data_IF_806818156302
#
_entry.id   IF_806818156302
#
_cell.length_a   1.000
_cell.length_b   1.000
_cell.length_c   1.000
_cell.angle_alpha   90.00
_cell.angle_beta   90.00
_cell.angle_gamma   90.00
#
_symmetry.space_group_name_H-M   'P 1'
#
loop_
_entity.id
_entity.type
_entity.pdbx_description
1 polymer ?
#
# COMPACT_ATOMS: atom_id res chain seq x y z
N UNK A 1 -94.97 -55.70 27.00
CA UNK A 1 -93.91 -55.03 25.63
C UNK A 1 -94.85 -54.31 24.72
N UNK A 2 -95.47 -53.10 24.74
CA UNK A 2 -96.22 -52.70 23.70
C UNK A 2 -95.35 -52.06 22.35
N UNK A 3 -95.48 -52.92 21.57
CA UNK A 3 -94.54 -52.05 20.12
C UNK A 3 -95.15 -50.95 19.74
N UNK A 4 -94.24 -49.62 19.50
CA UNK A 4 -94.87 -48.27 19.64
C UNK A 4 -95.56 -48.36 17.83
N UNK A 5 -96.55 -47.59 18.07
CA UNK A 5 -97.21 -47.63 16.84
C UNK A 5 -96.35 -46.82 15.37
N UNK A 6 -96.22 -47.38 14.25
CA UNK A 6 -95.17 -47.04 13.15
C UNK A 6 -94.82 -45.44 13.34
N UNK A 7 -95.91 -44.45 13.38
CA UNK A 7 -95.80 -43.02 13.44
C UNK A 7 -95.52 -42.69 14.50
N UNK A 8 -95.25 -43.15 15.41
CA UNK A 8 -94.73 -43.26 16.82
C UNK A 8 -92.96 -43.08 16.56
N UNK A 9 -92.77 -44.41 16.23
CA UNK A 9 -90.82 -44.76 15.61
C UNK A 9 -90.74 -43.40 14.67
N UNK A 10 -91.74 -43.29 13.53
CA UNK A 10 -90.91 -42.42 12.47
C UNK A 10 -90.73 -40.81 13.13
N UNK A 11 -91.58 -40.61 13.68
CA UNK A 11 -91.52 -39.28 14.72
C UNK A 11 -90.30 -39.33 15.89
N UNK A 12 -89.95 -40.72 16.43
CA UNK A 12 -88.74 -40.13 17.28
C UNK A 12 -87.53 -40.60 16.06
N UNK A 13 -87.95 -41.11 15.17
CA UNK A 13 -86.51 -41.24 13.82
C UNK A 13 -86.33 -39.58 13.07
N UNK A 14 -87.35 -38.86 13.21
CA UNK A 14 -87.27 -37.63 12.77
C UNK A 14 -86.70 -36.56 13.55
N UNK A 15 -86.85 -36.79 14.91
CA UNK A 15 -86.55 -36.05 16.34
C UNK A 15 -85.08 -35.88 16.08
N UNK A 16 -84.39 -37.39 16.59
CA UNK A 16 -83.00 -37.60 16.33
C UNK A 16 -82.61 -37.39 15.38
N UNK A 17 -83.61 -37.19 14.13
CA UNK A 17 -82.50 -36.59 12.63
C UNK A 17 -82.41 -35.04 12.89
N UNK A 18 -83.33 -34.88 13.34
CA UNK A 18 -83.39 -33.34 13.49
C UNK A 18 -82.43 -32.76 15.00
N UNK A 19 -81.85 -33.79 16.05
CA UNK A 19 -81.47 -33.27 16.70
C UNK A 19 -80.03 -33.68 16.52
N UNK A 20 -79.75 -34.79 15.69
CA UNK A 20 -78.30 -35.04 15.22
C UNK A 20 -77.98 -33.99 13.65
N UNK A 21 -78.59 -33.48 12.82
CA UNK A 21 -78.43 -32.17 12.37
C UNK A 21 -77.73 -31.06 13.24
N UNK A 22 -78.55 -30.62 13.85
CA UNK A 22 -78.34 -29.54 14.64
C UNK A 22 -77.03 -29.71 15.51
N UNK A 23 -76.71 -30.95 15.66
CA UNK A 23 -75.29 -30.95 16.35
C UNK A 23 -73.97 -30.76 15.34
N UNK A 24 -74.24 -31.82 14.54
CA UNK A 24 -73.20 -31.31 13.04
C UNK A 24 -73.11 -29.65 12.99
N UNK A 25 -74.13 -29.20 12.16
CA UNK A 25 -74.27 -27.93 12.30
C UNK A 25 -73.44 -26.87 13.53
N UNK A 26 -74.04 -27.13 14.94
CA UNK A 26 -73.30 -26.45 15.62
C UNK A 26 -71.88 -26.93 15.69
N UNK A 27 -71.41 -28.20 15.82
CA UNK A 27 -69.92 -28.59 15.70
C UNK A 27 -69.35 -28.27 14.58
N UNK A 28 -70.06 -27.89 13.29
CA UNK A 28 -69.56 -26.82 12.06
C UNK A 28 -68.99 -25.84 12.27
N UNK A 29 -69.53 -25.29 13.07
CA UNK A 29 -69.68 -23.41 13.30
C UNK A 29 -68.78 -23.31 14.39
N UNK A 30 -68.58 -24.17 15.43
CA UNK A 30 -67.59 -24.19 16.37
C UNK A 30 -66.30 -24.30 15.55
N UNK A 31 -66.00 -25.58 14.57
CA UNK A 31 -65.27 -25.62 13.91
C UNK A 31 -64.51 -24.37 13.31
N UNK A 32 -65.84 -23.71 11.99
CA UNK A 32 -65.44 -22.68 11.88
C UNK A 32 -64.91 -21.60 12.34
N UNK A 33 -65.79 -20.72 13.44
CA UNK A 33 -65.24 -19.87 14.39
C UNK A 33 -63.48 -20.02 14.77
N UNK A 34 -63.29 -21.78 14.96
CA UNK A 34 -62.11 -21.53 15.63
C UNK A 34 -60.65 -21.49 14.83
N UNK A 35 -61.19 -22.12 13.21
CA UNK A 35 -60.75 -21.86 12.32
C UNK A 35 -60.00 -20.79 11.92
N UNK A 36 -61.48 -20.07 11.88
CA UNK A 36 -60.86 -18.44 12.03
C UNK A 36 -60.61 -17.26 12.67
N UNK A 37 -60.81 -17.93 13.91
CA UNK A 37 -59.59 -17.08 15.28
C UNK A 37 -58.46 -17.91 14.79
N UNK A 38 -57.80 -18.61 14.64
CA UNK A 38 -56.48 -19.04 14.58
C UNK A 38 -55.67 -18.39 13.19
N UNK A 39 -56.55 -17.99 12.27
CA UNK A 39 -56.50 -17.47 11.07
C UNK A 39 -56.14 -15.95 11.33
N UNK A 40 -57.07 -15.00 12.13
CA UNK A 40 -57.32 -14.10 12.67
C UNK A 40 -55.42 -13.59 13.33
N UNK A 41 -55.34 -14.52 14.16
CA UNK A 41 -53.92 -13.98 15.04
C UNK A 41 -52.72 -14.94 14.72
N UNK A 42 -52.70 -15.35 13.16
CA UNK A 42 -51.63 -15.41 12.39
C UNK A 42 -50.79 -14.03 12.41
N UNK A 43 -51.11 -12.99 12.10
CA UNK A 43 -50.49 -11.75 11.52
C UNK A 43 -49.57 -11.74 13.26
N UNK A 44 -50.19 -11.62 14.27
CA UNK A 44 -49.67 -11.33 15.95
C UNK A 44 -48.76 -12.23 15.73
N UNK A 45 -48.69 -13.72 15.35
CA UNK A 45 -47.66 -14.55 15.35
C UNK A 45 -46.62 -14.24 14.73
N UNK A 46 -46.72 -14.06 13.47
CA UNK A 46 -45.65 -13.41 12.47
C UNK A 46 -44.98 -12.26 13.05
N UNK A 47 -45.81 -11.42 12.99
CA UNK A 47 -45.04 -9.96 13.72
C UNK A 47 -43.94 -10.43 14.80
N UNK A 48 -44.62 -11.29 16.01
CA UNK A 48 -43.74 -11.60 17.53
C UNK A 48 -43.01 -12.33 17.29
N UNK A 49 -42.69 -13.64 16.18
CA UNK A 49 -42.00 -14.13 16.12
C UNK A 49 -40.64 -13.72 14.88
N UNK A 50 -41.47 -13.34 13.59
CA UNK A 50 -40.67 -13.28 12.73
C UNK A 50 -40.05 -11.55 12.77
N UNK A 51 -40.70 -10.67 12.99
CA UNK A 51 -40.11 -9.21 13.23
C UNK A 51 -39.07 -9.17 14.29
N UNK A 52 -39.54 -10.08 15.36
CA UNK A 52 -38.33 -10.08 16.46
C UNK A 52 -36.87 -10.73 15.66
N UNK A 53 -36.99 -12.09 14.98
CA UNK A 53 -36.14 -12.54 14.46
C UNK A 53 -35.36 -11.41 13.64
N UNK A 54 -36.00 -10.39 12.64
CA UNK A 54 -35.28 -9.73 11.61
C UNK A 54 -34.03 -8.64 12.80
N UNK A 55 -35.18 -8.12 13.75
CA UNK A 55 -34.87 -6.96 14.80
C UNK A 55 -33.59 -7.39 15.51
N UNK A 56 -33.15 -9.04 15.73
CA UNK A 56 -31.86 -9.60 16.59
C UNK A 56 -30.81 -9.59 15.34
N UNK A 57 -31.45 -10.14 14.06
CA UNK A 57 -30.52 -10.14 12.77
C UNK A 57 -29.90 -8.87 12.82
N UNK A 58 -30.87 -7.51 12.71
CA UNK A 58 -30.46 -6.32 12.60
C UNK A 58 -29.29 -5.53 13.47
N UNK A 59 -29.41 -6.46 15.23
CA UNK A 59 -28.60 -6.03 15.92
C UNK A 59 -27.36 -6.34 15.70
N UNK A 60 -27.46 -8.07 15.62
CA UNK A 60 -26.25 -8.38 15.28
C UNK A 60 -25.49 -8.07 14.20
N UNK A 61 -25.90 -7.56 12.85
CA UNK A 61 -25.08 -7.07 12.07
C UNK A 61 -24.73 -5.63 12.57
N UNK A 62 -25.24 -4.89 12.99
CA UNK A 62 -25.20 -3.52 13.96
C UNK A 62 -23.87 -3.75 14.75
N UNK A 63 -24.13 -4.41 15.70
CA UNK A 63 -22.71 -5.03 16.76
C UNK A 63 -21.20 -5.42 15.81
N UNK A 64 -21.92 -6.31 14.66
CA UNK A 64 -20.31 -6.42 14.48
C UNK A 64 -19.91 -5.31 13.07
N UNK A 65 -20.63 -4.45 12.99
CA UNK A 65 -20.80 -3.00 12.00
C UNK A 65 -19.84 -2.08 12.61
N UNK A 66 -20.22 -2.01 14.10
CA UNK A 66 -19.97 -1.34 15.53
C UNK A 66 -18.09 -1.63 15.64
N UNK A 67 -18.43 -3.24 15.80
CA UNK A 67 -17.03 -4.11 16.19
C UNK A 67 -15.76 -3.96 15.27
N UNK A 68 -16.44 -4.03 13.75
CA UNK A 68 -15.13 -3.72 12.20
C UNK A 68 -14.89 -2.19 12.48
N UNK A 69 -16.42 -1.52 12.65
CA UNK A 69 -15.59 0.31 12.44
C UNK A 69 -14.45 0.43 13.73
N UNK A 70 -14.44 -0.63 14.69
CA UNK A 70 -13.72 -0.17 16.27
C UNK A 70 -12.24 -0.25 15.62
N UNK A 71 -12.23 -1.68 14.80
CA UNK A 71 -10.84 -2.29 14.99
C UNK A 71 -10.40 -2.11 13.29
N UNK A 72 -11.20 -2.09 12.10
CA UNK A 72 -9.91 -1.46 10.86
C UNK A 72 -9.64 -0.21 11.24
N UNK A 73 -9.26 0.84 12.29
CA UNK A 73 -8.47 1.89 12.19
C UNK A 73 -7.21 1.21 13.35
N UNK A 74 -7.20 0.56 14.06
CA UNK A 74 -6.27 -0.17 14.69
C UNK A 74 -5.44 -0.66 13.91
N UNK A 75 -6.03 -1.74 13.34
CA UNK A 75 -5.61 -2.80 12.22
C UNK A 75 -4.39 -1.74 11.18
N UNK A 76 -5.35 -0.80 10.54
CA UNK A 76 -4.64 -0.05 9.81
C UNK A 76 -3.46 1.00 10.46
N UNK A 77 -3.45 1.38 11.77
CA UNK A 77 -2.77 2.14 12.69
C UNK A 77 -1.28 1.49 12.46
N UNK A 78 -1.55 0.34 12.68
CA UNK A 78 -0.41 -0.94 13.14
C UNK A 78 0.67 -1.19 11.66
N UNK A 79 -0.02 -0.91 10.79
CA UNK A 79 0.14 -1.46 9.54
C UNK A 79 0.94 -0.20 8.68
N UNK A 80 0.72 0.90 9.06
CA UNK A 80 1.42 1.99 8.96
C UNK A 80 2.44 2.69 9.16
N UNK A 81 2.63 1.84 10.88
CA UNK A 81 3.38 2.30 11.43
C UNK A 81 4.23 1.15 11.81
N UNK A 82 4.11 0.15 10.62
CA UNK A 82 4.88 -1.12 10.95
C UNK A 82 6.49 -0.63 10.20
N UNK A 83 7.32 -0.68 10.98
CA UNK A 83 8.78 -0.50 11.09
C UNK A 83 9.71 -1.11 10.17
N UNK A 84 9.30 -2.09 9.54
CA UNK A 84 9.65 -2.99 8.90
C UNK A 84 8.57 -3.37 7.22
N UNK A 85 8.13 -2.09 7.21
CA UNK A 85 7.37 -1.82 6.16
C UNK A 85 8.58 -1.67 4.58
N UNK A 86 8.10 -1.88 3.50
CA UNK A 86 9.38 -2.26 2.61
C UNK A 86 9.44 -0.66 2.32
N UNK A 87 10.72 -0.44 2.15
CA UNK A 87 11.84 0.89 1.66
C UNK A 87 11.65 1.33 0.09
N UNK A 88 11.37 0.21 -0.66
CA UNK A 88 11.22 0.67 -2.23
C UNK A 88 9.72 1.13 -2.61
N UNK A 89 9.77 2.35 -3.04
CA UNK A 89 8.40 2.64 -3.66
C UNK A 89 7.68 3.45 -2.34
N UNK A 90 8.51 4.25 -1.45
CA UNK A 90 8.05 4.54 -0.55
C UNK A 90 8.58 6.28 -0.31
N UNK A 91 7.83 7.03 -0.06
CA UNK A 91 7.95 8.14 -0.09
C UNK A 91 9.04 8.36 0.64
N UNK A 92 9.78 9.30 0.70
CA UNK A 92 11.23 9.63 1.18
C UNK A 92 11.35 9.95 2.34
N UNK A 93 10.17 10.93 2.96
CA UNK A 93 10.09 11.65 4.04
C UNK A 93 9.40 10.71 4.92
N UNK A 94 8.51 10.15 3.66
CA UNK A 94 7.80 8.75 5.03
C UNK A 94 8.54 7.56 5.46
N UNK A 95 9.11 7.41 5.16
CA UNK A 95 10.32 6.67 5.15
C UNK A 95 11.61 6.86 6.08
N UNK A 96 12.00 8.02 6.14
CA UNK A 96 12.92 8.47 6.85
C UNK A 96 12.54 9.07 8.19
N UNK A 97 11.37 9.97 7.94
CA UNK A 97 11.00 11.23 8.95
C UNK A 97 9.70 9.96 10.27
N UNK A 98 8.88 9.14 9.41
CA UNK A 98 7.93 8.24 10.44
C UNK A 98 8.08 6.79 10.67
N UNK A 99 9.05 6.17 9.74
CA UNK A 99 9.13 5.06 10.03
C UNK A 99 10.77 4.80 10.82
N UNK A 100 11.47 5.39 10.15
CA UNK A 100 12.81 4.84 10.42
C UNK A 100 13.13 5.89 11.76
N UNK A 101 13.09 7.38 11.65
CA UNK A 101 13.25 8.20 12.38
C UNK A 101 14.96 8.81 12.11
N UNK A 102 15.35 8.73 11.02
CA UNK A 102 16.91 8.79 10.62
C UNK A 102 16.97 9.70 9.63
N UNK A 103 17.81 10.72 9.52
CA UNK A 103 18.44 11.63 8.05
C UNK A 103 18.80 11.28 6.83
N UNK A 104 18.60 10.04 6.91
CA UNK A 104 19.21 9.56 5.40
C UNK A 104 18.33 7.75 5.32
N UNK A 105 18.10 7.79 4.17
CA UNK A 105 16.79 6.55 3.98
C UNK A 105 18.23 5.10 3.78
N UNK A 106 17.67 3.75 4.34
CA UNK A 106 18.28 2.89 4.96
C UNK A 106 18.64 2.32 3.58
N UNK A 107 18.25 2.31 2.70
CA UNK A 107 18.66 1.97 1.31
C UNK A 107 19.66 2.42 0.62
N UNK A 108 20.07 3.95 0.75
CA UNK A 108 21.18 5.16 0.46
C UNK A 108 22.39 4.31 1.53
N UNK A 109 21.74 4.86 2.44
CA UNK A 109 22.91 4.16 3.45
C UNK A 109 23.42 2.92 3.57
N UNK A 110 23.46 1.74 3.45
CA UNK A 110 23.42 0.37 3.17
C UNK A 110 23.94 0.01 2.31
N UNK A 111 23.38 0.56 0.85
CA UNK A 111 24.13 0.87 -0.57
C UNK A 111 25.60 1.40 -0.43
N UNK A 112 25.25 2.10 -0.26
CA UNK A 112 27.06 3.18 0.21
C UNK A 112 27.78 2.34 1.23
N UNK A 113 27.40 1.93 2.25
CA UNK A 113 28.06 1.16 2.88
C UNK A 113 28.41 -0.17 2.78
N UNK A 114 27.87 -0.61 1.74
CA UNK A 114 28.26 -2.05 1.49
C UNK A 114 29.47 -1.77 -0.10
N UNK A 115 29.79 -0.24 -0.84
CA UNK A 115 30.82 -0.09 -1.72
C UNK A 115 31.50 1.11 -1.04
N UNK A 116 31.85 1.08 0.40
CA UNK A 116 33.26 1.81 0.94
C UNK A 116 34.01 0.97 0.80
N UNK A 117 34.84 0.17 0.47
CA UNK A 117 36.08 -0.45 0.07
C UNK A 117 35.99 -0.51 -1.40
N UNK A 118 35.19 -0.19 -2.68
CA UNK A 118 34.71 -1.22 -3.63
C UNK A 118 35.40 0.63 -4.78
N UNK A 119 36.08 1.73 -4.48
CA UNK A 119 35.98 2.89 -5.36
C UNK A 119 36.64 2.39 -6.12
N UNK A 120 37.81 1.83 -6.57
CA UNK A 120 38.33 1.01 -7.48
C UNK A 120 37.91 0.02 -8.28
N UNK A 121 36.96 -0.25 -8.31
CA UNK A 121 35.93 -1.20 -9.12
C UNK A 121 35.64 -0.73 -10.18
N UNK A 122 36.09 -1.51 -11.47
CA UNK A 122 35.88 -0.97 -12.63
C UNK A 122 34.24 -0.54 -13.09
N UNK A 123 34.11 0.27 -13.95
CA UNK A 123 32.69 0.57 -14.34
C UNK A 123 31.66 0.50 -13.22
N UNK A 124 32.22 0.80 -12.18
CA UNK A 124 30.79 1.16 -11.18
C UNK A 124 30.09 1.49 -11.17
N UNK A 125 28.91 1.89 -11.20
CA UNK A 125 27.58 2.48 -11.73
C UNK A 125 27.03 2.26 -13.21
N UNK A 126 28.17 1.75 -14.08
CA UNK A 126 27.99 2.33 -15.23
C UNK A 126 27.77 0.61 -15.75
N UNK A 127 28.40 -0.71 -15.16
CA UNK A 127 28.44 -2.05 -15.47
C UNK A 127 26.57 -2.55 -14.68
N UNK A 128 26.29 -3.15 -15.52
CA UNK A 128 24.60 -3.72 -15.18
C UNK A 128 24.90 -4.67 -14.12
N UNK A 129 24.02 -5.04 -12.69
CA UNK A 129 24.72 -6.24 -12.32
C UNK A 129 23.80 -7.45 -12.38
N UNK A 130 24.46 -8.24 -11.49
CA UNK A 130 23.62 -10.02 -11.91
C UNK A 130 22.39 -9.39 -11.41
N UNK A 131 21.20 -9.16 -12.53
CA UNK A 131 19.80 -9.40 -12.18
C UNK A 131 19.42 -10.45 -10.80
N UNK A 132 19.46 -11.63 -11.03
CA UNK A 132 19.14 -12.04 -9.77
C UNK A 132 19.70 -11.84 -8.39
N UNK A 133 20.77 -11.23 -8.53
CA UNK A 133 21.73 -10.85 -6.84
C UNK A 133 20.93 -9.58 -6.68
N UNK A 134 20.43 -8.84 -7.94
CA UNK A 134 20.12 -7.32 -7.33
C UNK A 134 18.68 -7.59 -6.88
N UNK A 135 17.54 -8.14 -7.53
CA UNK A 135 16.49 -8.76 -6.42
C UNK A 135 16.70 -9.61 -5.46
N UNK A 136 17.30 -9.78 -4.90
CA UNK A 136 17.93 -10.12 -3.65
C UNK A 136 17.72 -9.37 -2.85
N UNK A 137 18.83 -8.68 -3.31
CA UNK A 137 19.70 -7.77 -2.52
C UNK A 137 18.13 -6.66 -1.95
N UNK A 138 17.81 -5.93 -3.16
CA UNK A 138 16.31 -5.27 -2.56
C UNK A 138 15.00 -6.27 -1.87
N UNK A 139 14.76 -7.77 -1.49
CA UNK A 139 14.27 -7.89 -1.03
C UNK A 139 15.14 -7.69 0.67
N UNK A 140 16.44 -7.80 0.13
CA UNK A 140 16.76 -8.06 1.93
C UNK A 140 16.60 -6.76 2.61
N UNK A 141 17.11 -5.48 1.49
CA UNK A 141 16.62 -3.95 1.81
C UNK A 141 15.05 -4.12 2.34
N UNK A 142 14.45 -4.41 1.54
CA UNK A 142 12.93 -3.73 2.13
C UNK A 142 12.60 -4.51 3.47
N UNK A 143 13.17 -6.19 3.85
CA UNK A 143 12.92 -6.80 5.09
C UNK A 143 13.85 -6.05 6.03
N UNK A 144 14.85 -4.84 5.76
CA UNK A 144 15.65 -4.11 6.58
C UNK A 144 16.59 -5.33 7.43
N UNK A 145 17.18 -6.17 6.91
CA UNK A 145 17.58 -7.36 7.79
C UNK A 145 19.53 -6.97 7.43
N UNK A 146 20.03 -5.95 6.51
CA UNK A 146 21.63 -5.51 6.09
C UNK A 146 21.54 -4.66 7.06
N UNK A 147 22.98 -4.37 7.69
CA UNK A 147 23.35 -3.88 8.87
C UNK A 147 24.35 -3.44 8.71
N UNK A 148 25.59 -2.38 9.36
CA UNK A 148 26.22 -1.77 8.95
C UNK A 148 28.00 -2.89 9.67
N UNK A 149 27.37 -3.82 10.29
CA UNK A 149 28.27 -5.11 10.55
C UNK A 149 28.15 -6.35 9.71
N UNK A 150 27.49 -6.41 8.40
CA UNK A 150 27.72 -7.02 7.13
C UNK A 150 28.53 -6.08 5.96
N UNK A 151 29.50 -7.22 5.62
CA UNK A 151 30.45 -6.28 4.30
C UNK A 151 30.14 -7.16 3.36
N UNK A 152 30.17 -6.28 2.18
CA UNK A 152 29.80 -7.33 0.70
C UNK A 152 30.28 -8.38 0.46
N UNK A 153 31.46 -8.74 0.96
CA UNK A 153 32.14 -10.42 1.07
C UNK A 153 30.89 -11.17 1.74
N UNK A 154 31.05 -10.65 2.51
CA UNK A 154 29.71 -11.65 3.27
C UNK A 154 28.44 -11.89 2.29
N UNK A 155 28.03 -11.71 1.96
CA UNK A 155 27.03 -11.50 1.26
C UNK A 155 27.34 -12.19 -0.42
N UNK A 156 28.72 -12.38 -0.94
CA UNK A 156 28.81 -12.85 -1.85
C UNK A 156 28.26 -12.25 -3.41
N UNK A 157 28.32 -11.23 -3.17
CA UNK A 157 27.98 -10.04 -4.19
C UNK A 157 28.99 -9.03 -4.66
N UNK A 158 28.48 -9.04 -6.12
CA UNK A 158 29.73 -8.24 -7.11
C UNK A 158 29.62 -6.79 -6.35
N UNK A 159 30.19 -5.80 -6.56
CA UNK A 159 29.86 -4.35 -6.37
C UNK A 159 29.28 -3.76 -7.57
N UNK A 160 28.72 -4.06 -8.45
CA UNK A 160 27.84 -3.88 -9.36
C UNK A 160 26.22 -4.11 -8.75
N UNK A 161 26.47 -4.89 -7.99
CA UNK A 161 24.84 -5.21 -7.31
C UNK A 161 24.27 -4.11 -6.63
N UNK A 162 25.17 -3.57 -5.64
CA UNK A 162 24.89 -2.56 -4.47
C UNK A 162 24.55 -1.35 -5.62
N UNK A 163 25.33 -1.10 -5.97
CA UNK A 163 24.98 0.60 -7.35
C UNK A 163 24.07 0.11 -7.95
N UNK A 164 23.88 -0.85 -8.72
CA UNK A 164 22.83 -1.27 -9.35
C UNK A 164 21.17 -1.36 -8.59
N UNK A 165 21.31 -1.47 -7.20
CA UNK A 165 19.97 -1.98 -6.23
C UNK A 165 20.33 -0.28 -6.12
N UNK A 166 20.78 0.70 -5.79
CA UNK A 166 20.81 2.10 -5.16
C UNK A 166 20.37 2.93 -6.54
N UNK A 167 20.60 2.54 -7.25
CA UNK A 167 20.37 3.10 -9.11
C UNK A 167 18.81 2.97 -8.92
N UNK A 168 18.30 1.51 -8.72
CA UNK A 168 17.10 0.89 -8.63
C UNK A 168 16.69 1.31 -7.72
N UNK A 169 16.67 1.82 -6.34
CA UNK A 169 15.98 2.79 -5.23
C UNK A 169 15.34 3.91 -5.31
N UNK A 170 16.51 5.14 -6.19
CA UNK A 170 16.36 5.91 -6.70
C UNK A 170 15.05 6.15 -7.58
N UNK A 171 15.49 6.12 -8.69
CA UNK A 171 14.35 5.96 -9.57
C UNK A 171 13.31 5.45 -9.25
N UNK A 172 13.38 4.56 -8.20
CA UNK A 172 11.46 3.94 -7.60
C UNK A 172 10.39 4.76 -7.12
N UNK A 173 11.66 5.66 -6.40
CA UNK A 173 10.96 6.72 -5.21
C UNK A 173 9.69 7.03 -5.89
N UNK A 174 8.70 7.34 -4.87
CA UNK A 174 7.17 8.46 -5.31
C UNK A 174 7.39 9.32 -6.22
N UNK A 175 8.68 10.46 -4.97
CA UNK A 175 9.09 11.59 -5.79
C UNK A 175 10.76 11.72 -5.89
N UNK A 176 11.16 12.03 -7.32
CA UNK A 176 12.36 11.96 -7.69
C UNK A 176 13.38 12.42 -6.94
N UNK A 177 14.61 12.15 -6.14
CA UNK A 177 15.25 12.87 -5.01
C UNK A 177 15.56 14.93 -4.89
N UNK A 178 15.29 15.02 -6.38
CA UNK A 178 15.95 16.27 -6.70
C UNK A 178 14.33 16.58 -6.79
N UNK A 179 13.16 16.62 -6.46
CA UNK A 179 11.93 16.93 -6.42
C UNK A 179 11.60 17.01 -7.72
N UNK A 180 10.51 16.59 -8.24
CA UNK A 180 9.48 16.72 -9.13
C UNK A 180 9.16 18.20 -9.18
N UNK A 181 8.98 18.87 -7.88
CA UNK A 181 8.34 20.80 -7.74
C UNK A 181 9.60 21.87 -8.36
N UNK A 182 10.75 21.04 -8.90
CA UNK A 182 11.74 21.94 -8.70
C UNK A 182 12.22 21.37 -10.20
N UNK A 183 11.90 20.54 -10.90
CA UNK A 183 12.13 20.12 -12.54
C UNK A 183 12.27 21.22 -13.41
N UNK A 184 10.97 22.30 -13.67
CA UNK A 184 11.26 23.40 -14.31
C UNK A 184 12.29 24.00 -14.19
N UNK A 185 12.71 24.70 -12.45
CA UNK A 185 14.27 25.19 -12.59
C UNK A 185 15.21 24.41 -12.48
N UNK A 186 15.11 23.10 -12.67
CA UNK A 186 16.40 21.98 -13.00
C UNK A 186 16.61 22.46 -14.70
N UNK A 187 15.32 22.54 -15.29
CA UNK A 187 15.80 22.72 -16.68
C UNK A 187 16.04 24.32 -17.23
N UNK A 188 15.59 25.14 -16.76
CA UNK A 188 16.14 26.34 -16.67
C UNK A 188 17.84 26.58 -16.47
N UNK A 189 18.53 26.23 -15.45
CA UNK A 189 19.83 25.87 -15.04
C UNK A 189 20.44 25.04 -16.49
N UNK A 190 20.31 23.91 -16.84
CA UNK A 190 20.30 23.22 -17.65
C UNK A 190 20.46 23.97 -19.12
N UNK A 191 19.59 24.93 -19.19
CA UNK A 191 19.83 25.25 -20.78
C UNK A 191 21.00 26.91 -20.28
N UNK A 192 21.25 26.88 -19.41
CA UNK A 192 22.61 28.09 -19.74
C UNK A 192 23.56 27.59 -20.36
N UNK A 193 24.44 28.11 -20.66
CA UNK A 193 25.52 28.00 -21.55
C UNK A 193 27.00 27.98 -21.38
N UNK A 194 27.04 28.54 -19.80
CA UNK A 194 28.20 28.12 -19.06
C UNK A 194 28.32 27.61 -17.79
N UNK A 195 29.56 27.07 -17.52
CA UNK A 195 28.94 26.43 -16.11
C UNK A 195 29.55 27.60 -15.12
N UNK A 196 30.28 28.69 -15.11
CA UNK A 196 30.78 29.61 -14.05
C UNK A 196 29.19 30.48 -13.63
N UNK A 197 27.99 30.44 -14.42
CA UNK A 197 26.96 31.35 -14.02
C UNK A 197 26.22 29.94 -13.72
N UNK A 198 26.29 28.82 -13.66
CA UNK A 198 25.59 27.60 -13.07
C UNK A 198 25.79 27.02 -11.95
N UNK A 199 26.85 26.92 -11.37
CA UNK A 199 27.15 26.63 -9.89
C UNK A 199 26.32 27.38 -8.73
N UNK A 200 26.23 28.65 -9.01
CA UNK A 200 25.61 29.27 -7.74
C UNK A 200 23.99 28.88 -7.96
N UNK A 201 23.71 28.87 -9.15
CA UNK A 201 22.34 28.28 -9.26
C UNK A 201 21.79 27.15 -9.01
N UNK A 202 22.93 26.06 -9.05
CA UNK A 202 22.42 24.77 -8.55
C UNK A 202 22.70 25.27 -7.13
N UNK A 203 23.48 25.46 -6.34
CA UNK A 203 23.46 25.38 -5.15
C UNK A 203 22.15 26.13 -4.51
N UNK A 204 21.59 26.96 -5.10
CA UNK A 204 20.08 28.04 -4.66
C UNK A 204 19.56 26.84 -4.94
N UNK A 205 18.86 25.86 -5.85
CA UNK A 205 18.39 24.73 -5.85
C UNK A 205 18.24 23.19 -4.83
N UNK A 206 19.84 23.25 -4.46
CA UNK A 206 20.10 22.54 -3.78
C UNK A 206 19.63 22.45 -2.23
N UNK A 207 19.50 23.94 -1.90
CA UNK A 207 19.04 24.73 -0.93
C UNK A 207 17.92 25.04 -0.74
N UNK A 208 16.98 24.56 -1.57
CA UNK A 208 15.62 24.83 -1.86
C UNK A 208 14.79 23.16 -1.34
N UNK A 209 15.42 22.24 -1.23
CA UNK A 209 15.13 21.09 -1.74
C UNK A 209 14.82 20.80 -0.21
N UNK A 210 13.33 19.73 0.12
CA UNK A 210 13.48 19.60 1.36
C UNK A 210 14.38 18.61 2.56
N UNK A 211 14.50 18.75 3.15
CA UNK A 211 15.98 18.69 4.41
C UNK A 211 16.29 17.12 4.15
N UNK A 212 15.27 16.22 4.14
CA UNK A 212 15.45 14.72 3.71
C UNK A 212 16.64 14.32 2.99
N UNK A 213 15.47 14.86 1.34
CA UNK A 213 16.31 14.77 0.24
C UNK A 213 17.55 15.48 0.09
N UNK A 214 17.82 16.73 0.48
CA UNK A 214 19.51 17.40 0.32
C UNK A 214 20.19 16.37 1.76
N UNK A 215 19.91 15.70 2.36
CA UNK A 215 20.32 15.09 3.28
C UNK A 215 21.15 13.69 2.57
N UNK A 216 20.43 13.07 2.05
CA UNK A 216 20.70 12.09 1.07
C UNK A 216 21.22 12.45 -0.05
N UNK A 217 20.30 13.44 -0.77
CA UNK A 217 21.97 13.99 -2.28
C UNK A 217 22.59 14.11 -1.72
N UNK A 218 23.31 14.96 -0.20
CA UNK A 218 24.69 15.17 0.28
C UNK A 218 25.80 13.81 0.48
N UNK A 219 24.79 12.83 0.96
CA UNK A 219 25.73 11.93 0.85
C UNK A 219 25.85 10.85 -0.24
N UNK A 220 24.97 10.79 -1.23
CA UNK A 220 25.37 10.16 -2.60
C UNK A 220 26.09 11.00 -2.89
N UNK A 221 26.38 12.51 -3.37
CA UNK A 221 27.57 13.23 -3.92
C UNK A 221 28.75 13.12 -3.39
N UNK A 222 28.49 13.47 -2.06
CA UNK A 222 30.10 12.94 -1.35
C UNK A 222 30.93 11.34 -1.61
N UNK A 223 29.57 10.47 -1.67
CA UNK A 223 30.25 9.10 -2.14
C UNK A 223 30.84 9.48 -3.71
N UNK A 224 30.04 9.88 -4.57
CA UNK A 224 30.17 10.01 -6.16
C UNK A 224 31.84 10.74 -6.13
N UNK A 225 31.80 11.26 -5.25
CA UNK A 225 33.66 12.32 -5.15
C UNK A 225 34.42 11.48 -5.21
N UNK A 226 34.18 10.80 -4.26
CA UNK A 226 35.14 9.43 -3.66
C UNK A 226 35.48 8.61 -4.73
N UNK A 227 34.48 8.11 -5.56
CA UNK A 227 34.89 7.10 -6.67
C UNK A 227 35.55 8.30 -7.50
N UNK A 228 35.13 9.40 -8.17
CA UNK A 228 35.85 9.59 -9.02
C UNK A 228 37.26 10.33 -9.14
N UNK A 229 37.65 10.70 -7.78
CA UNK A 229 39.03 10.42 -7.31
C UNK A 229 39.82 9.48 -7.89
N UNK A 230 39.34 8.16 -8.16
CA UNK A 230 39.80 6.91 -8.62
C UNK A 230 39.46 7.04 -9.72
N UNK A 231 39.39 7.23 -10.94
CA UNK A 231 39.09 7.92 -11.92
C UNK A 231 39.91 7.15 -12.94
N UNK A 232 41.21 7.32 -12.69
CA UNK A 232 42.50 6.74 -13.32
C UNK A 232 42.19 4.91 -13.00
N UNK A 233 41.91 4.15 -12.34
CA UNK A 233 41.56 2.89 -12.17
C UNK A 233 40.37 2.58 -12.51
N UNK A 234 39.05 3.33 -11.62
CA UNK A 234 38.13 2.68 -12.18
C UNK A 234 37.34 3.02 -13.26
N UNK A 235 37.95 3.75 -14.10
CA UNK A 235 37.11 4.84 -15.35
C UNK A 235 36.03 5.70 -15.42
N UNK A 236 35.44 6.22 -14.36
CA UNK A 236 34.63 6.66 -14.02
C UNK A 236 34.58 8.17 -12.99
N UNK A 237 34.88 8.98 -14.61
CA UNK A 237 34.80 10.44 -14.23
C UNK A 237 33.69 10.87 -13.15
N UNK A 238 33.79 12.68 -12.83
CA UNK A 238 32.48 12.94 -12.89
C UNK A 238 31.55 13.01 -13.91
N UNK A 239 31.84 13.03 -14.36
CA UNK A 239 30.68 13.40 -15.92
C UNK A 239 30.03 12.06 -16.26
N UNK A 240 31.00 10.77 -16.18
CA UNK A 240 30.38 9.60 -16.70
C UNK A 240 29.54 8.89 -15.32
N UNK A 241 29.69 9.29 -14.63
CA UNK A 241 28.86 8.85 -12.52
C UNK A 241 27.44 9.69 -12.73
N UNK A 242 28.02 11.22 -13.57
CA UNK A 242 26.64 12.31 -13.51
C UNK A 242 25.48 11.14 -14.90
N UNK A 243 26.00 10.85 -15.76
CA UNK A 243 25.56 10.20 -16.76
C UNK A 243 24.52 8.91 -16.09
N UNK A 244 25.57 8.23 -15.77
CA UNK A 244 24.98 6.97 -14.87
C UNK A 244 23.93 7.08 -14.00
N UNK A 245 23.89 8.07 -13.19
CA UNK A 245 22.86 8.43 -11.64
C UNK A 245 21.74 9.55 -12.03
N UNK A 246 22.08 10.24 -13.51
CA UNK A 246 21.68 11.47 -13.63
C UNK A 246 19.82 10.75 -13.89
N UNK A 247 19.69 10.04 -14.88
CA UNK A 247 17.99 9.58 -14.87
C UNK A 247 17.34 8.63 -13.75
N UNK A 248 18.68 8.55 -12.48
CA UNK A 248 17.95 8.07 -11.07
C UNK A 248 17.34 9.15 -10.65
N UNK A 249 17.74 10.37 -10.26
CA UNK A 249 18.01 11.70 -9.49
C UNK A 249 16.95 12.43 -10.06
N UNK A 250 16.73 12.66 -11.36
CA UNK A 250 15.70 13.64 -11.69
C UNK A 250 14.59 12.73 -12.97
N UNK A 251 13.65 12.06 -12.97
CA UNK A 251 12.50 11.52 -14.13
C UNK A 251 11.13 12.11 -13.80
N UNK A 252 11.29 12.89 -14.91
CA UNK A 252 9.77 13.45 -15.09
C UNK A 252 8.37 12.04 -15.23
N UNK A 253 7.20 12.47 -14.03
CA UNK A 253 6.41 11.66 -14.47
C UNK A 253 5.65 11.93 -15.75
N UNK A 254 5.62 12.98 -16.20
CA UNK A 254 4.71 13.09 -17.66
C UNK A 254 5.95 12.55 -19.10
N UNK A 255 5.59 11.78 -19.66
CA UNK A 255 6.37 11.08 -20.53
C UNK A 255 6.45 12.18 -22.11
N UNK A 256 5.78 13.73 -21.41
CA UNK A 256 5.82 14.90 -22.69
C UNK A 256 7.02 15.53 -22.35
N UNK A 257 8.37 14.51 -22.49
CA UNK A 257 9.62 15.81 -22.92
C UNK A 257 10.57 14.76 -23.41
N UNK A 258 11.52 15.08 -24.22
CA UNK A 258 12.69 14.25 -24.74
C UNK A 258 13.53 14.45 -23.33
N UNK A 259 13.93 13.84 -21.95
CA UNK A 259 15.10 13.87 -21.37
C UNK A 259 16.34 13.28 -21.82
N UNK A 260 16.79 14.06 -23.01
CA UNK A 260 17.65 13.67 -23.45
C UNK A 260 19.16 14.49 -22.85
N UNK A 261 20.30 13.82 -22.60
CA UNK A 261 21.29 14.43 -22.42
C UNK A 261 21.44 15.46 -21.65
N UNK A 262 20.54 16.44 -21.22
CA UNK A 262 20.99 17.58 -20.79
C UNK A 262 20.81 17.81 -19.03
N UNK A 263 20.29 16.49 -18.27
CA UNK A 263 20.29 16.04 -17.07
C UNK A 263 21.78 15.90 -16.39
N UNK A 264 22.44 15.45 -17.16
CA UNK A 264 23.73 14.82 -17.35
C UNK A 264 25.14 15.50 -16.44
N UNK A 265 24.99 16.72 -17.38
CA UNK A 265 25.71 17.76 -17.15
C UNK A 265 25.50 18.92 -15.96
N UNK A 266 24.03 18.71 -15.01
CA UNK A 266 24.15 19.00 -13.85
C UNK A 266 24.77 18.03 -12.63
N UNK A 267 24.46 16.91 -13.13
CA UNK A 267 24.89 16.45 -11.98
C UNK A 267 26.43 16.05 -11.99
N UNK A 268 26.79 15.95 -13.55
CA UNK A 268 28.60 16.14 -13.12
C UNK A 268 29.24 17.43 -12.31
N UNK A 269 27.99 18.08 -12.76
CA UNK A 269 29.02 19.96 -11.88
C UNK A 269 28.86 19.76 -11.02
N UNK A 270 27.41 18.98 -9.89
CA UNK A 270 26.77 18.59 -8.50
C UNK A 270 28.04 17.61 -8.18
N UNK A 271 29.09 16.70 -8.56
CA UNK A 271 29.82 16.16 -8.24
C UNK A 271 31.09 16.35 -8.22
N UNK A 272 31.54 17.50 -9.50
CA UNK A 272 32.56 18.47 -9.17
C UNK A 272 32.67 19.57 -8.13
N UNK A 273 31.53 20.04 -7.72
CA UNK A 273 31.82 20.97 -6.88
C UNK A 273 31.09 21.10 -5.57
N UNK A 274 30.67 19.96 -5.04
CA UNK A 274 30.40 19.24 -3.94
C UNK A 274 30.88 18.03 -3.24
#
# INVERSE_FOLDING_TARGET
MTIPNYDERNRELEDIYREYDQTRISNRDIYFTETNRIASEEHLITYQFFAKYLFEEQSFYNDIQIYLSNQIPQVKHRLDNYKLAPSFHCDLSEHCLKRIQRPIAYPIEMCLHLLENCFEEEGIFRIAPAQAKQKKLVTELDLQIINKNIKLRDLAYDPHVPAGTLKQYLRELPDCLLTDALLPLWNQIISLSTDEYRVPHISQLINKLPQVNYNNLCQLIWFLSRVSEYSSINKMTASNLGICIGCSLLYPKEQSSNLSLSNLYTISSIIVEL
#
